data_IF_520841194902
#
_entry.id   IF_520841194902
#
_cell.length_a   1.000
_cell.length_b   1.000
_cell.length_c   1.000
_cell.angle_alpha   90.00
_cell.angle_beta   90.00
_cell.angle_gamma   90.00
#
_symmetry.space_group_name_H-M   'P 1'
#
loop_
_entity.id
_entity.type
_entity.pdbx_description
1 polymer ?
#
# COMPACT_ATOMS: atom_id res chain seq x y z
N UNK A 1 4.01 -93.05 -53.31
CA UNK A 1 4.19 -92.00 -51.73
C UNK A 1 2.69 -91.24 -51.46
N UNK A 2 2.45 -91.82 -50.21
CA UNK A 2 1.33 -91.58 -50.04
C UNK A 2 1.23 -90.31 -49.21
N UNK A 3 -0.19 -89.71 -50.26
CA UNK A 3 -0.77 -88.51 -49.62
C UNK A 3 -1.04 -88.29 -47.96
N UNK A 4 -0.82 -89.12 -47.09
CA UNK A 4 -0.62 -88.95 -45.85
C UNK A 4 0.71 -87.97 -45.34
N UNK A 5 1.52 -88.67 -46.18
CA UNK A 5 3.29 -87.58 -45.55
C UNK A 5 3.28 -86.34 -46.35
N UNK A 6 2.51 -85.81 -47.09
CA UNK A 6 2.66 -84.78 -47.75
C UNK A 6 2.06 -84.08 -47.06
N UNK A 7 0.56 -84.02 -46.46
CA UNK A 7 -0.33 -83.83 -45.89
C UNK A 7 0.18 -83.66 -44.16
N UNK A 8 0.99 -84.30 -43.80
CA UNK A 8 1.69 -84.47 -42.52
C UNK A 8 2.82 -83.29 -42.21
N UNK A 9 3.46 -83.02 -43.30
CA UNK A 9 4.16 -82.38 -43.64
C UNK A 9 3.81 -80.78 -44.03
N UNK A 10 3.01 -80.58 -44.49
CA UNK A 10 2.44 -79.67 -44.54
C UNK A 10 1.59 -78.72 -43.10
N UNK A 11 0.74 -79.76 -42.62
CA UNK A 11 0.37 -79.45 -41.12
C UNK A 11 1.84 -79.12 -40.02
N UNK A 12 2.84 -79.73 -40.49
CA UNK A 12 3.96 -79.37 -39.63
C UNK A 12 4.60 -77.71 -39.95
N UNK A 13 5.16 -77.70 -41.29
CA UNK A 13 4.77 -76.45 -41.81
C UNK A 13 4.52 -75.53 -41.04
N UNK A 14 3.10 -75.34 -41.54
CA UNK A 14 2.21 -74.61 -40.70
C UNK A 14 1.76 -74.13 -39.03
N UNK A 15 2.55 -75.32 -38.35
CA UNK A 15 2.54 -75.23 -36.86
C UNK A 15 3.99 -74.02 -36.61
N UNK A 16 5.17 -74.92 -37.61
CA UNK A 16 6.17 -73.74 -36.86
C UNK A 16 6.11 -72.54 -37.61
N UNK A 17 5.17 -72.25 -38.66
CA UNK A 17 5.32 -70.58 -38.74
C UNK A 17 4.10 -70.02 -38.00
N UNK A 18 3.51 -70.55 -37.12
CA UNK A 18 2.58 -69.77 -36.70
C UNK A 18 3.56 -69.65 -35.34
N UNK A 19 3.95 -70.92 -34.87
CA UNK A 19 4.84 -70.53 -33.45
C UNK A 19 6.21 -69.78 -34.01
N UNK A 20 6.63 -69.29 -35.02
CA UNK A 20 7.44 -68.11 -35.06
C UNK A 20 7.03 -67.03 -35.14
N UNK A 21 5.21 -66.77 -35.66
CA UNK A 21 4.67 -65.75 -35.56
C UNK A 21 4.36 -65.15 -34.15
N UNK A 22 4.30 -66.12 -33.36
CA UNK A 22 4.10 -65.23 -31.81
C UNK A 22 5.23 -65.28 -31.17
N UNK A 23 6.09 -65.92 -31.29
CA UNK A 23 7.13 -65.54 -30.84
C UNK A 23 8.22 -64.65 -31.17
N UNK A 24 7.14 -63.74 -32.45
CA UNK A 24 7.76 -62.50 -32.90
C UNK A 24 6.57 -61.17 -32.17
N UNK A 25 5.99 -61.77 -32.35
CA UNK A 25 4.58 -60.47 -31.72
C UNK A 25 5.26 -60.85 -30.02
N UNK A 26 5.13 -61.53 -29.34
CA UNK A 26 5.62 -61.65 -27.75
C UNK A 26 6.77 -60.58 -27.59
N UNK A 27 8.19 -60.66 -28.25
CA UNK A 27 9.28 -59.99 -28.36
C UNK A 27 8.91 -58.40 -28.87
N UNK A 28 8.61 -58.28 -29.96
CA UNK A 28 7.56 -56.94 -30.24
C UNK A 28 7.38 -56.46 -29.18
N UNK A 29 6.72 -56.86 -28.39
CA UNK A 29 5.47 -56.65 -26.81
C UNK A 29 6.19 -56.36 -25.78
N UNK A 30 6.97 -56.97 -25.46
CA UNK A 30 8.45 -56.74 -24.62
C UNK A 30 9.02 -55.60 -24.94
N UNK A 31 9.75 -55.34 -26.27
CA UNK A 31 10.70 -54.62 -26.57
C UNK A 31 9.93 -52.96 -26.28
N UNK A 32 8.22 -53.23 -26.29
CA UNK A 32 7.15 -51.60 -26.51
C UNK A 32 7.41 -51.57 -25.17
N UNK A 33 7.15 -52.19 -24.21
CA UNK A 33 6.70 -52.73 -23.42
C UNK A 33 8.07 -52.37 -22.08
N UNK A 34 9.37 -52.18 -22.95
CA UNK A 34 10.25 -52.01 -22.07
C UNK A 34 11.17 -50.30 -22.29
N UNK A 35 10.33 -50.12 -23.66
CA UNK A 35 10.61 -48.40 -24.25
C UNK A 35 9.61 -47.86 -23.34
N UNK A 36 8.79 -48.13 -23.36
CA UNK A 36 7.70 -47.39 -22.51
C UNK A 36 8.33 -47.04 -21.31
N UNK A 37 9.04 -48.22 -20.45
CA UNK A 37 8.66 -47.72 -19.09
C UNK A 37 10.23 -47.36 -19.08
N UNK A 38 11.19 -47.47 -20.09
CA UNK A 38 12.22 -46.46 -20.18
C UNK A 38 12.23 -44.56 -20.05
N UNK A 39 11.31 -45.05 -21.34
CA UNK A 39 10.63 -43.10 -21.22
C UNK A 39 9.64 -42.95 -19.46
N UNK A 40 8.89 -43.78 -19.54
CA UNK A 40 8.51 -43.42 -18.15
C UNK A 40 9.25 -43.43 -16.54
N UNK A 41 10.28 -44.15 -16.79
CA UNK A 41 11.34 -44.19 -16.13
C UNK A 41 12.06 -42.35 -15.71
N UNK A 42 12.42 -42.28 -17.23
CA UNK A 42 13.38 -41.21 -17.45
C UNK A 42 12.43 -39.83 -17.66
N UNK A 43 11.16 -40.23 -17.91
CA UNK A 43 10.17 -38.76 -17.54
C UNK A 43 9.74 -38.42 -15.99
N UNK A 44 10.39 -39.51 -15.18
CA UNK A 44 9.95 -39.59 -13.63
C UNK A 44 11.18 -38.87 -12.96
N UNK A 45 12.30 -39.49 -13.36
CA UNK A 45 13.76 -39.11 -13.25
C UNK A 45 13.92 -37.42 -13.45
N UNK A 46 13.59 -37.20 -14.84
CA UNK A 46 13.62 -35.36 -15.08
C UNK A 46 12.78 -34.74 -14.41
N UNK A 47 11.32 -35.18 -13.86
CA UNK A 47 10.30 -34.51 -13.46
C UNK A 47 11.33 -34.25 -11.93
N UNK A 48 11.78 -35.31 -11.40
CA UNK A 48 12.32 -35.52 -9.90
C UNK A 48 13.61 -34.14 -9.66
N UNK A 49 14.89 -34.48 -11.18
CA UNK A 49 15.81 -33.24 -11.15
C UNK A 49 15.03 -32.00 -11.09
N UNK A 50 13.82 -31.62 -11.86
CA UNK A 50 13.46 -30.03 -11.88
C UNK A 50 12.92 -29.29 -11.11
N UNK A 51 12.39 -30.71 -10.00
CA UNK A 51 11.72 -30.70 -8.40
C UNK A 51 13.21 -29.94 -7.27
N UNK A 52 14.11 -30.44 -7.78
CA UNK A 52 15.38 -30.24 -7.00
C UNK A 52 15.95 -29.12 -6.55
N UNK A 53 15.63 -28.21 -5.27
CA UNK A 53 15.77 -26.95 -5.42
C UNK A 53 16.90 -26.62 -5.22
N UNK A 54 18.26 -27.33 -5.11
CA UNK A 54 19.51 -27.35 -4.95
C UNK A 54 19.83 -26.98 -6.64
N UNK A 55 19.57 -27.27 -7.57
CA UNK A 55 19.77 -27.37 -8.73
C UNK A 55 18.90 -26.20 -9.11
N UNK A 56 17.61 -25.63 -9.20
CA UNK A 56 17.19 -24.70 -9.96
C UNK A 56 16.57 -23.73 -8.90
N UNK A 57 17.87 -23.19 -8.11
CA UNK A 57 17.33 -22.02 -7.18
C UNK A 57 17.09 -20.81 -7.85
N UNK A 58 16.24 -20.14 -7.33
CA UNK A 58 15.40 -18.60 -7.57
C UNK A 58 16.96 -17.73 -6.97
N UNK A 59 17.88 -17.22 -7.80
CA UNK A 59 19.24 -16.78 -7.69
C UNK A 59 18.87 -14.71 -7.82
N UNK A 60 18.25 -15.09 -8.27
CA UNK A 60 18.13 -13.20 -8.73
C UNK A 60 16.62 -13.14 -8.62
N UNK A 61 16.57 -11.66 -8.02
CA UNK A 61 15.70 -11.07 -7.69
C UNK A 61 15.66 -9.73 -8.03
N UNK A 62 15.19 -9.41 -9.20
CA UNK A 62 14.94 -8.06 -9.94
C UNK A 62 14.24 -6.99 -9.51
N UNK A 63 13.66 -6.36 -9.25
CA UNK A 63 12.73 -5.58 -8.80
C UNK A 63 13.02 -4.08 -9.66
N UNK A 64 11.61 -3.68 -10.29
CA UNK A 64 11.66 -2.41 -11.30
C UNK A 64 10.61 -1.77 -10.54
N UNK A 65 10.33 -0.38 -11.08
CA UNK A 65 9.38 0.42 -11.04
C UNK A 65 10.09 1.86 -10.25
N UNK A 66 9.00 2.82 -10.17
CA UNK A 66 9.01 4.31 -9.39
C UNK A 66 9.03 3.88 -7.88
N UNK A 67 10.26 3.57 -6.90
CA UNK A 67 9.57 3.06 -5.56
C UNK A 67 10.48 4.38 -4.50
N UNK A 68 9.29 4.85 -3.98
CA UNK A 68 9.70 5.50 -2.97
C UNK A 68 9.56 5.51 -1.57
N UNK A 69 9.21 4.43 -1.48
CA UNK A 69 8.95 3.56 -0.24
C UNK A 69 9.02 2.32 0.12
N UNK A 70 9.14 1.07 -0.67
CA UNK A 70 9.47 0.07 -1.11
C UNK A 70 11.00 -0.08 -0.91
N UNK A 71 11.61 -0.65 -0.02
CA UNK A 71 13.38 -1.36 0.17
C UNK A 71 13.41 -2.42 -0.42
N UNK A 72 14.31 -3.17 -0.87
CA UNK A 72 14.67 -4.51 -1.64
C UNK A 72 14.79 -5.46 -0.27
N UNK A 73 14.84 -4.96 1.02
CA UNK A 73 14.78 -5.94 2.63
C UNK A 73 13.13 -6.15 2.43
N UNK A 74 12.36 -5.20 2.26
CA UNK A 74 10.58 -5.37 2.29
C UNK A 74 10.33 -6.42 1.46
N UNK A 75 10.84 -6.22 0.18
CA UNK A 75 10.20 -7.40 -1.20
C UNK A 75 10.64 -8.84 -0.01
N UNK A 76 12.02 -9.20 0.38
CA UNK A 76 12.75 -10.42 0.79
C UNK A 76 12.06 -10.32 1.46
N UNK A 77 11.60 -9.46 2.80
CA UNK A 77 11.12 -10.67 3.94
C UNK A 77 9.49 -10.87 3.20
N UNK A 78 8.90 -9.67 2.44
CA UNK A 78 7.28 -10.65 2.27
C UNK A 78 7.50 -11.71 1.49
N UNK A 79 8.32 -12.64 0.81
CA UNK A 79 8.87 -13.41 0.25
C UNK A 79 9.35 -14.59 1.29
N UNK A 80 10.17 -14.17 2.04
CA UNK A 80 10.49 -15.10 2.80
C UNK A 80 9.19 -15.26 3.88
N UNK A 81 8.32 -14.70 4.07
CA UNK A 81 7.08 -15.12 5.09
C UNK A 81 6.31 -15.67 4.75
N UNK A 82 6.27 -15.83 3.10
CA UNK A 82 5.71 -17.62 2.59
C UNK A 82 6.51 -18.78 2.65
N UNK A 83 7.49 -18.74 3.42
CA UNK A 83 8.37 -20.15 3.58
C UNK A 83 9.44 -20.14 2.77
N UNK A 84 10.34 -20.70 2.53
CA UNK A 84 11.58 -21.30 2.13
C UNK A 84 10.81 -21.03 0.76
N UNK A 85 11.81 -20.31 -0.30
CA UNK A 85 11.60 -20.63 -1.23
C UNK A 85 11.74 -21.42 -2.29
N UNK A 86 10.58 -21.62 -3.07
CA UNK A 86 10.39 -22.82 -3.99
C UNK A 86 11.63 -23.04 -5.17
N UNK A 87 11.69 -23.71 -6.17
CA UNK A 87 12.58 -23.61 -7.29
C UNK A 87 12.06 -22.83 -8.38
N UNK A 88 12.62 -22.29 -9.21
CA UNK A 88 12.16 -21.81 -10.20
C UNK A 88 10.84 -22.54 -11.12
N UNK A 89 10.82 -23.56 -11.19
CA UNK A 89 9.86 -24.10 -11.52
C UNK A 89 8.42 -24.70 -10.19
N UNK A 90 8.59 -24.99 -9.27
CA UNK A 90 7.62 -25.39 -8.20
C UNK A 90 6.76 -23.58 -7.72
N UNK A 91 7.76 -22.31 -7.96
CA UNK A 91 7.06 -21.50 -7.15
C UNK A 91 6.07 -20.38 -8.03
N UNK A 92 5.03 -20.83 -6.92
CA UNK A 92 3.79 -19.79 -7.76
C UNK A 92 3.98 -18.20 -7.69
N UNK A 93 4.19 -17.40 -8.48
CA UNK A 93 4.11 -15.51 -9.09
C UNK A 93 3.09 -15.26 -8.45
N UNK A 94 1.76 -16.01 -8.18
CA UNK A 94 0.59 -15.00 -8.08
C UNK A 94 0.16 -14.79 -6.83
N UNK A 95 0.84 -16.09 -5.82
CA UNK A 95 1.29 -15.85 -4.66
C UNK A 95 2.27 -14.91 -4.23
N UNK A 96 3.19 -14.64 -4.61
CA UNK A 96 4.34 -13.94 -4.38
C UNK A 96 3.76 -12.73 -4.38
N UNK A 97 3.04 -12.01 -5.79
CA UNK A 97 2.26 -10.93 -6.26
C UNK A 97 1.17 -10.33 -5.29
N UNK A 98 0.26 -11.55 -4.66
CA UNK A 98 -0.52 -11.07 -3.53
C UNK A 98 -0.50 -11.14 -2.25
N UNK A 99 1.16 -11.65 -2.15
CA UNK A 99 1.99 -11.41 -0.69
C UNK A 99 2.58 -10.09 -0.77
N UNK A 100 3.24 -9.37 -2.00
CA UNK A 100 3.68 -8.21 -2.21
C UNK A 100 2.45 -6.96 -1.91
N UNK A 101 1.24 -7.30 -2.72
CA UNK A 101 0.21 -6.40 -2.46
C UNK A 101 -0.27 -6.60 -1.11
N UNK A 102 0.03 -6.85 -0.45
CA UNK A 102 -0.25 -6.63 1.07
C UNK A 102 0.30 -5.79 2.06
N UNK A 103 1.68 -5.16 1.58
CA UNK A 103 1.88 -4.22 1.71
C UNK A 103 1.40 -2.68 1.59
N UNK A 104 0.81 -2.33 2.87
CA UNK A 104 -0.23 -1.18 2.36
C UNK A 104 -0.02 -0.09 1.41
N UNK A 105 1.33 0.19 1.63
CA UNK A 105 1.54 1.37 0.59
C UNK A 105 1.84 1.01 -1.41
N UNK A 106 1.75 -0.31 -1.45
CA UNK A 106 1.24 -0.67 -2.56
C UNK A 106 0.52 -1.39 -3.60
N UNK A 107 0.35 -0.15 -4.29
CA UNK A 107 -1.13 -0.13 -5.21
C UNK A 107 -0.80 -1.66 -6.10
N UNK A 108 -0.33 -1.88 -7.22
CA UNK A 108 -0.28 -2.60 -7.64
C UNK A 108 1.23 -3.30 -7.76
N UNK A 109 1.23 -5.17 -7.86
CA UNK A 109 2.59 -5.51 -8.15
C UNK A 109 2.65 -6.50 -9.29
N UNK A 110 3.45 -6.33 -10.58
CA UNK A 110 3.43 -7.62 -11.25
C UNK A 110 5.08 -8.52 -10.81
N UNK A 111 4.79 -10.11 -10.76
CA UNK A 111 5.84 -10.88 -10.61
C UNK A 111 5.74 -11.65 -11.80
N UNK A 112 7.04 -12.05 -12.70
CA UNK A 112 7.59 -12.52 -13.59
C UNK A 112 8.13 -13.93 -13.49
N UNK A 113 8.66 -14.68 -13.77
CA UNK A 113 9.63 -15.55 -13.78
C UNK A 113 10.60 -15.08 -15.41
N UNK A 114 11.51 -15.15 -15.05
CA UNK A 114 12.34 -14.95 -16.37
C UNK A 114 13.62 -16.48 -16.75
N UNK A 115 13.37 -16.88 -17.63
CA UNK A 115 14.99 -17.80 -17.75
C UNK A 115 16.03 -17.21 -17.55
N UNK A 116 17.08 -17.57 -17.22
CA UNK A 116 17.12 -19.13 -16.28
C UNK A 116 16.51 -19.31 -14.69
N UNK A 117 16.63 -18.40 -14.08
CA UNK A 117 16.57 -18.21 -13.00
C UNK A 117 16.26 -17.07 -11.91
N UNK A 118 15.85 -16.01 -13.10
CA UNK A 118 15.13 -14.70 -12.46
C UNK A 118 13.34 -14.60 -11.90
N UNK A 119 13.28 -13.88 -11.28
CA UNK A 119 12.44 -13.01 -10.49
C UNK A 119 12.43 -11.94 -10.98
N UNK A 120 11.32 -11.53 -12.35
CA UNK A 120 11.26 -10.06 -12.46
C UNK A 120 9.96 -9.51 -11.77
N UNK A 121 10.35 -8.49 -10.87
CA UNK A 121 8.86 -7.89 -10.21
C UNK A 121 8.96 -6.32 -10.29
N UNK A 122 7.58 -6.38 -10.78
CA UNK A 122 7.84 -4.67 -11.04
C UNK A 122 6.41 -4.33 -10.33
N UNK A 123 6.34 -2.99 -9.44
CA UNK A 123 5.62 -2.50 -8.46
C UNK A 123 5.51 -0.97 -9.22
N UNK A 124 4.25 -0.68 -8.63
CA UNK A 124 3.43 0.83 -8.46
C UNK A 124 3.38 1.17 -6.83
N UNK A 125 3.98 2.00 -6.49
CA UNK A 125 3.48 2.27 -4.94
C UNK A 125 2.64 3.40 -5.29
N UNK A 126 1.55 3.53 -4.30
CA UNK A 126 0.78 4.54 -3.57
C UNK A 126 1.14 5.54 -3.98
N UNK A 127 0.87 7.11 -4.56
CA UNK A 127 1.41 8.43 -4.48
C UNK A 127 0.32 9.43 -3.30
N UNK A 128 0.86 9.74 -2.76
CA UNK A 128 0.41 10.39 -1.46
C UNK A 128 0.02 11.59 -2.20
N UNK A 129 -1.34 12.23 -1.83
CA UNK A 129 -1.79 13.72 -2.50
C UNK A 129 -1.67 14.27 -0.65
N UNK A 130 -2.33 13.66 0.13
CA UNK A 130 -2.38 14.29 1.38
C UNK A 130 -2.23 13.31 2.69
N UNK A 131 -2.13 13.55 3.68
CA UNK A 131 -2.24 13.51 4.72
C UNK A 131 -3.45 12.72 5.67
N UNK A 132 -4.01 11.86 6.02
CA UNK A 132 -5.60 11.19 6.54
C UNK A 132 -5.05 11.05 8.01
N UNK A 133 -5.77 11.90 8.95
CA UNK A 133 -6.24 11.24 10.31
C UNK A 133 -4.75 11.09 10.58
N UNK A 134 -3.68 11.83 10.54
CA UNK A 134 -1.75 11.81 10.95
C UNK A 134 -1.37 10.48 10.90
N UNK A 135 -2.27 9.60 10.75
CA UNK A 135 -1.42 7.61 10.69
C UNK A 135 -1.45 7.46 8.75
N UNK A 136 -2.20 8.19 7.98
CA UNK A 136 -2.48 7.44 6.40
C UNK A 136 -1.96 8.59 5.85
N UNK A 137 -2.30 7.80 4.66
CA UNK A 137 -2.23 8.78 3.47
C UNK A 137 -3.31 8.86 2.79
N UNK A 138 -3.78 9.18 1.76
CA UNK A 138 -4.89 9.42 1.08
C UNK A 138 -4.02 9.83 -0.23
N UNK A 139 -4.37 8.99 -1.62
CA UNK A 139 -3.99 9.31 -2.72
C UNK A 139 -5.16 10.32 -3.24
N UNK A 140 -4.78 10.45 -4.67
CA UNK A 140 -5.66 11.73 -5.87
C UNK A 140 -7.18 10.85 -5.65
N UNK A 141 -7.35 9.49 -5.76
CA UNK A 141 -8.52 9.19 -6.02
C UNK A 141 -9.42 9.14 -4.53
N UNK A 142 -8.38 9.31 -3.61
CA UNK A 142 -9.40 8.93 -2.10
C UNK A 142 -9.13 7.87 -1.19
N UNK A 143 -8.32 6.90 -1.86
CA UNK A 143 -7.86 5.92 -1.65
C UNK A 143 -6.99 6.27 -0.26
N UNK A 144 -7.37 5.42 0.61
CA UNK A 144 -6.43 5.17 1.91
C UNK A 144 -5.46 4.63 1.89
N UNK A 145 -4.12 4.65 2.47
CA UNK A 145 -3.15 3.95 2.65
C UNK A 145 -1.75 3.82 3.58
N UNK A 146 -1.38 3.02 3.99
CA UNK A 146 -0.33 3.52 5.06
C UNK A 146 0.83 3.11 4.68
N UNK A 147 1.92 4.61 4.91
CA UNK A 147 3.90 4.29 5.18
C UNK A 147 4.14 4.39 6.47
N UNK A 148 5.05 3.54 6.21
CA UNK A 148 6.01 3.76 8.00
C UNK A 148 6.47 5.42 8.38
N UNK A 149 6.19 5.82 9.30
CA UNK A 149 6.58 7.06 9.39
C UNK A 149 7.75 7.61 9.21
N UNK A 150 8.99 7.16 9.30
CA UNK A 150 10.13 7.31 9.17
C UNK A 150 10.56 7.62 7.77
N UNK A 151 9.71 7.05 6.65
CA UNK A 151 9.63 6.98 5.28
C UNK A 151 8.64 8.39 3.90
N UNK A 152 8.36 8.71 5.30
CA UNK A 152 6.98 9.88 4.81
C UNK A 152 8.04 11.18 4.10
N UNK A 153 9.24 11.38 4.44
CA UNK A 153 9.91 12.40 4.27
C UNK A 153 9.49 13.66 4.79
N UNK A 154 9.89 14.91 4.45
CA UNK A 154 9.55 16.40 5.10
C UNK A 154 8.25 16.81 4.13
N UNK A 155 7.97 16.17 3.70
CA UNK A 155 6.73 16.51 1.74
C UNK A 155 5.79 17.71 2.77
N UNK A 156 5.21 18.62 2.59
CA UNK A 156 4.57 20.02 2.68
C UNK A 156 3.29 19.19 1.92
N UNK A 157 2.35 18.21 2.72
CA UNK A 157 0.83 17.58 2.07
C UNK A 157 0.40 18.24 2.96
N UNK A 158 -0.79 18.48 2.26
CA UNK A 158 -2.54 19.30 3.00
C UNK A 158 -2.52 17.99 3.92
N UNK A 159 -3.06 18.75 5.27
CA UNK A 159 -4.07 17.64 6.45
C UNK A 159 -4.73 17.32 6.21
N UNK A 160 -5.88 16.38 6.31
CA UNK A 160 -7.49 15.90 5.60
C UNK A 160 -7.82 14.82 7.22
N UNK A 161 -8.84 15.67 7.73
CA UNK A 161 -9.38 14.83 8.91
C UNK A 161 -10.98 14.78 8.61
N UNK A 162 -11.37 13.63 8.97
CA UNK A 162 -12.46 13.18 8.87
C UNK A 162 -12.87 11.84 9.42
N UNK A 163 -14.39 11.27 9.68
CA UNK A 163 -14.40 10.06 9.84
C UNK A 163 -14.20 9.38 9.54
N UNK A 164 -13.63 8.02 9.69
CA UNK A 164 -13.62 6.49 8.63
C UNK A 164 -14.67 6.39 7.68
N UNK A 165 -13.96 6.04 6.60
CA UNK A 165 -15.15 5.73 5.36
C UNK A 165 -15.30 7.45 4.53
N UNK A 166 -14.89 8.74 4.75
CA UNK A 166 -14.86 9.48 4.14
C UNK A 166 -13.94 10.43 3.77
N UNK A 167 -13.18 9.66 3.18
CA UNK A 167 -11.86 10.71 2.55
C UNK A 167 -12.06 10.75 0.98
N UNK A 168 -12.75 10.64 0.54
CA UNK A 168 -13.06 10.72 -0.59
C UNK A 168 -14.33 12.14 -0.67
N UNK A 169 -15.01 12.19 0.24
CA UNK A 169 -15.79 12.99 0.43
C UNK A 169 -15.08 14.19 0.99
N UNK A 170 -13.91 13.94 1.97
CA UNK A 170 -12.86 15.21 2.56
C UNK A 170 -12.14 15.66 1.33
N UNK A 171 -11.41 15.15 0.46
CA UNK A 171 -10.79 15.34 -0.54
C UNK A 171 -11.39 16.01 -1.57
N UNK A 172 -12.61 15.77 -2.05
CA UNK A 172 -13.44 16.35 -3.15
C UNK A 172 -13.57 17.74 -2.21
N UNK A 173 -14.29 17.96 -0.80
CA UNK A 173 -14.49 18.82 -0.31
C UNK A 173 -13.01 19.66 -0.21
N UNK A 174 -12.04 19.42 0.21
CA UNK A 174 -10.53 20.49 -0.12
C UNK A 174 -10.15 20.55 -1.07
N UNK A 175 -10.83 20.41 -2.70
CA UNK A 175 -10.25 20.53 -3.92
C UNK A 175 -11.03 22.00 -4.39
N UNK A 176 -12.30 21.31 -3.84
CA UNK A 176 -13.61 22.43 -3.93
C UNK A 176 -12.81 24.04 -3.14
N UNK A 177 -13.21 23.90 -1.86
CA UNK A 177 -12.45 25.03 -1.27
C UNK A 177 -10.88 25.57 -1.56
N UNK A 178 -10.18 24.13 -1.95
CA UNK A 178 -9.02 24.79 -2.12
C UNK A 178 -8.89 25.97 -3.37
N UNK A 179 -9.38 25.73 -4.36
CA UNK A 179 -9.49 25.70 -5.48
C UNK A 179 -9.99 27.71 -5.88
N UNK A 180 -10.74 27.56 -4.75
CA UNK A 180 -11.53 28.89 -4.15
C UNK A 180 -10.94 29.93 -3.73
N UNK A 181 -10.17 29.53 -2.51
CA UNK A 181 -8.97 29.99 -1.86
C UNK A 181 -7.95 30.71 -2.48
N UNK A 182 -7.30 29.41 -3.57
CA UNK A 182 -6.33 29.68 -4.45
C UNK A 182 -5.84 30.71 -5.36
N UNK A 183 -7.07 30.80 -5.93
CA UNK A 183 -7.30 32.15 -6.87
C UNK A 183 -7.85 33.56 -6.26
N UNK A 184 -7.82 33.62 -4.67
CA UNK A 184 -8.11 34.46 -3.67
C UNK A 184 -6.63 34.56 -2.94
N UNK A 185 -5.45 33.94 -3.57
CA UNK A 185 -4.37 33.75 -2.85
C UNK A 185 -3.81 33.41 -1.67
N UNK A 186 -5.06 32.45 -1.22
CA UNK A 186 -4.86 32.21 0.17
C UNK A 186 -4.74 30.39 -0.15
N UNK A 187 -3.81 30.16 0.93
CA UNK A 187 -3.47 28.73 0.55
C UNK A 187 -4.39 27.84 1.62
N UNK A 188 -4.58 26.76 1.75
CA UNK A 188 -5.77 25.76 2.46
C UNK A 188 -4.28 24.53 3.09
N UNK A 189 -4.54 24.57 4.25
CA UNK A 189 -3.15 24.06 4.92
C UNK A 189 -3.43 22.90 5.58
N UNK A 190 -5.09 22.58 6.07
CA UNK A 190 -5.69 21.70 6.70
C UNK A 190 -7.35 21.73 6.50
N UNK A 191 -7.71 19.86 6.21
CA UNK A 191 -9.11 20.60 6.37
C UNK A 191 -9.56 19.67 7.23
N UNK A 192 -10.92 19.85 8.05
CA UNK A 192 -11.30 18.58 9.01
C UNK A 192 -13.15 18.95 8.62
N UNK A 193 -13.56 17.48 8.67
CA UNK A 193 -15.31 16.95 8.34
C UNK A 193 -15.27 16.13 9.66
N UNK A 194 -16.46 17.07 10.29
CA UNK A 194 -16.97 15.93 11.61
C UNK A 194 -17.85 14.89 11.49
N UNK A 195 -18.35 13.89 12.27
CA UNK A 195 -19.15 12.83 11.97
C UNK A 195 -20.71 13.36 11.70
N UNK A 196 -20.78 14.98 12.09
CA UNK A 196 -21.60 15.61 11.73
C UNK A 196 -21.61 16.37 10.55
N UNK A 197 -21.02 16.01 9.55
CA UNK A 197 -20.48 17.09 8.32
C UNK A 197 -20.55 18.25 8.50
N UNK A 198 -19.69 18.82 9.77
CA UNK A 198 -19.53 19.93 10.06
C UNK A 198 -18.26 20.25 9.88
N UNK A 199 -17.80 21.43 9.06
CA UNK A 199 -16.18 21.56 7.96
C UNK A 199 -15.38 22.98 8.82
N UNK A 200 -13.93 22.45 9.19
CA UNK A 200 -13.44 23.28 9.79
C UNK A 200 -11.90 24.09 8.72
N UNK A 201 -11.36 24.59 8.96
CA UNK A 201 -10.43 25.06 7.67
C UNK A 201 -9.30 25.49 8.40
N UNK A 202 -7.85 25.32 8.37
CA UNK A 202 -7.26 25.91 8.42
C UNK A 202 -5.90 26.22 7.43
N UNK A 203 -5.69 27.89 7.55
CA UNK A 203 -4.94 28.05 6.17
C UNK A 203 -3.73 28.39 6.70
N UNK A 204 -2.95 28.74 5.49
CA UNK A 204 -1.13 28.29 5.84
C UNK A 204 -0.80 29.34 6.81
N UNK A 205 -1.00 30.70 7.30
CA UNK A 205 -0.86 31.41 7.79
C UNK A 205 -1.77 31.29 9.50
N UNK A 206 -2.17 30.17 9.32
CA UNK A 206 -3.10 30.02 11.08
C UNK A 206 -3.97 30.35 10.82
N UNK A 207 -4.72 30.70 10.23
CA UNK A 207 -5.96 31.28 10.77
C UNK A 207 -7.14 30.07 10.72
N UNK A 208 -7.91 29.85 11.93
CA UNK A 208 -9.02 28.47 11.58
C UNK A 208 -10.32 29.35 10.71
N UNK A 209 -10.98 28.53 10.37
CA UNK A 209 -12.71 28.93 9.51
C UNK A 209 -13.24 28.02 10.45
N UNK A 210 -14.56 28.15 10.71
CA UNK A 210 -15.52 27.55 11.63
C UNK A 210 -16.87 27.49 10.07
N UNK A 211 -17.16 26.74 8.86
CA UNK A 211 -17.67 26.57 8.09
C UNK A 211 -18.87 25.99 8.72
N UNK A 212 -19.30 25.11 9.53
CA UNK A 212 -20.02 24.66 9.65
C UNK A 212 -20.82 23.19 8.59
N UNK A 213 -21.74 23.05 8.75
CA UNK A 213 -22.49 21.93 7.81
C UNK A 213 -23.24 22.82 6.24
N UNK A 214 -24.00 23.68 6.37
CA UNK A 214 -24.66 24.07 5.38
C UNK A 214 -24.05 25.37 4.43
N UNK A 215 -24.22 25.44 3.66
CA UNK A 215 -23.63 26.77 2.61
C UNK A 215 -22.04 27.02 2.79
N UNK A 216 -20.95 25.84 2.62
CA UNK A 216 -19.79 25.98 3.21
C UNK A 216 -19.07 26.82 2.00
N UNK A 217 -19.51 26.62 0.88
CA UNK A 217 -18.88 27.21 -0.34
C UNK A 217 -18.98 29.23 0.19
N UNK A 218 -20.67 29.72 -0.08
CA UNK A 218 -20.81 30.93 0.38
C UNK A 218 -20.60 31.33 1.74
N UNK A 219 -20.16 30.68 2.84
CA UNK A 219 -19.55 31.00 3.76
C UNK A 219 -18.04 31.58 3.62
N UNK A 220 -17.30 30.48 3.25
CA UNK A 220 -16.22 30.75 1.88
C UNK A 220 -15.87 31.36 1.58
N UNK A 221 -16.85 32.36 0.65
CA UNK A 221 -17.20 33.61 -0.14
C UNK A 221 -17.38 34.84 0.49
N UNK A 222 -17.50 34.62 1.60
CA UNK A 222 -18.10 35.82 2.56
C UNK A 222 -16.58 36.67 3.64
N UNK A 223 -15.94 34.76 4.02
CA UNK A 223 -14.75 35.20 4.64
C UNK A 223 -13.53 35.73 3.74
N UNK A 224 -13.80 35.59 2.10
CA UNK A 224 -12.52 36.03 1.79
C UNK A 224 -13.28 37.51 1.18
N UNK A 225 -14.10 38.31 1.53
CA UNK A 225 -14.78 39.07 1.33
C UNK A 225 -14.18 40.37 2.77
N UNK A 226 -14.38 39.81 3.93
CA UNK A 226 -14.39 40.08 5.31
C UNK A 226 -12.66 39.96 5.60
N UNK A 227 -12.02 39.30 5.44
CA UNK A 227 -10.99 38.96 5.42
C UNK A 227 -9.76 40.16 5.51
N UNK A 228 -9.48 40.74 3.97
CA UNK A 228 -8.71 41.75 3.82
C UNK A 228 -9.00 42.95 4.99
N UNK A 229 -10.48 43.29 5.47
CA UNK A 229 -10.79 44.53 6.24
C UNK A 229 -9.93 43.75 7.63
N UNK A 230 -9.68 42.76 7.36
CA UNK A 230 -9.63 42.33 9.16
C UNK A 230 -8.32 42.60 9.56
N UNK A 231 -7.29 42.52 8.53
CA UNK A 231 -5.80 42.30 8.07
C UNK A 231 -5.55 43.56 8.65
N UNK A 232 -6.23 44.60 8.08
CA UNK A 232 -5.89 46.74 8.55
C UNK A 232 -5.45 47.02 9.97
N UNK A 233 -5.97 45.76 10.96
CA UNK A 233 -5.70 46.05 12.38
C UNK A 233 -4.32 45.68 12.83
N UNK A 234 -3.51 46.88 13.26
CA UNK A 234 -1.70 46.41 13.06
C UNK A 234 -1.42 46.01 14.36
N UNK A 235 -2.12 45.68 15.16
CA UNK A 235 -2.19 45.83 16.43
C UNK A 235 -2.83 43.51 17.25
N UNK A 236 -3.32 43.53 16.04
CA UNK A 236 -3.67 41.86 16.37
C UNK A 236 -3.99 41.42 15.16
N UNK A 237 -3.70 40.11 14.89
CA UNK A 237 -3.86 39.16 14.20
C UNK A 237 -5.29 38.09 14.19
N UNK A 238 -5.57 37.77 13.36
CA UNK A 238 -7.06 36.89 12.92
C UNK A 238 -6.30 35.41 13.45
N UNK A 239 -7.19 35.15 14.44
CA UNK A 239 -6.72 33.29 14.69
C UNK A 239 -7.61 32.61 14.43
N UNK A 240 -9.21 32.96 14.46
CA UNK A 240 -9.90 31.93 14.32
C UNK A 240 -11.20 33.09 13.37
N UNK A 241 -11.75 32.60 12.62
CA UNK A 241 -13.45 33.23 12.28
C UNK A 241 -14.21 31.92 11.83
N UNK A 242 -15.11 32.49 12.51
CA UNK A 242 -16.62 31.17 12.72
C UNK A 242 -17.63 32.17 12.04
N UNK A 243 -17.98 31.40 10.94
CA UNK A 243 -18.75 31.67 9.95
C UNK A 243 -19.94 30.62 9.58
N UNK A 244 -20.36 30.49 11.02
CA UNK A 244 -21.91 29.51 11.03
C UNK A 244 -23.17 30.30 11.13
N UNK A 245 -22.79 31.73 11.65
CA UNK A 245 -23.89 32.62 11.18
C UNK A 245 -24.53 32.94 9.70
N UNK A 246 -25.47 32.87 9.79
CA UNK A 246 -26.29 33.46 8.47
C UNK A 246 -25.70 34.45 7.88
N UNK A 247 -26.25 35.81 8.38
CA UNK A 247 -25.10 37.02 7.65
C UNK A 247 -24.62 37.52 8.56
N UNK A 248 -23.22 37.04 9.76
CA UNK A 248 -22.50 37.73 10.13
C UNK A 248 -21.06 36.72 10.63
N UNK A 249 -19.88 36.79 11.07
CA UNK A 249 -18.94 36.27 11.82
C UNK A 249 -18.42 36.86 12.76
N UNK A 250 -17.87 35.52 13.76
CA UNK A 250 -17.42 35.98 14.97
C UNK A 250 -16.01 35.84 14.57
N UNK A 251 -15.07 36.70 15.07
CA UNK A 251 -13.75 37.00 14.66
C UNK A 251 -12.98 36.83 16.54
N UNK A 252 -11.94 35.28 16.45
CA UNK A 252 -10.79 35.54 17.45
C UNK A 252 -9.85 36.09 17.14
N UNK A 253 -9.36 36.74 17.84
CA UNK A 253 -7.90 37.72 18.06
C UNK A 253 -7.08 37.37 18.47
N UNK A 254 -5.52 37.30 18.26
CA UNK A 254 -4.01 36.59 19.13
C UNK A 254 -3.31 37.90 19.06
N UNK A 255 -2.56 38.12 20.16
CA UNK A 255 -1.81 39.27 19.86
C UNK A 255 -0.45 38.88 18.58
N UNK A 256 -0.59 39.99 18.36
CA UNK A 256 1.02 40.16 17.55
C UNK A 256 2.21 40.23 18.61
N UNK A 257 2.77 39.35 18.52
CA UNK A 257 3.92 39.42 19.41
C UNK A 257 5.03 39.80 18.46
N UNK A 258 5.26 40.79 18.46
CA UNK A 258 6.42 41.23 17.68
C UNK A 258 7.66 40.96 18.28
N UNK A 259 8.36 40.36 17.74
CA UNK A 259 9.67 39.42 18.59
C UNK A 259 10.87 40.77 18.74
N UNK A 260 10.29 41.00 20.19
CA UNK A 260 11.87 41.42 20.69
C UNK A 260 12.83 40.86 21.05
N UNK A 261 13.54 41.23 20.22
CA UNK A 261 15.27 41.07 20.14
C UNK A 261 15.86 40.55 21.61
N UNK A 262 16.20 39.55 21.61
CA UNK A 262 16.67 39.12 22.85
C UNK A 262 16.42 39.40 24.24
N UNK A 263 14.90 38.92 24.51
CA UNK A 263 14.66 39.11 26.22
C UNK A 263 13.94 37.83 26.42
N UNK A 264 14.51 36.38 27.32
CA UNK A 264 13.74 35.51 27.78
C UNK A 264 12.83 35.70 28.09
N UNK A 265 11.93 34.84 28.07
CA UNK A 265 10.13 34.51 28.47
C UNK A 265 10.35 34.77 29.92
N UNK A 266 9.82 35.78 30.33
CA UNK A 266 9.98 35.84 32.36
C UNK A 266 9.26 34.16 32.48
N UNK A 267 9.95 34.08 33.18
CA UNK A 267 9.46 32.50 34.48
C UNK A 267 8.53 33.12 35.39
N UNK A 268 7.42 32.64 35.63
CA UNK A 268 6.44 33.46 36.35
C UNK A 268 6.44 32.32 37.04
N UNK A 269 7.44 31.84 38.03
CA UNK A 269 7.72 30.99 39.09
C UNK A 269 7.39 32.03 40.82
N UNK A 270 6.03 32.37 40.39
CA UNK A 270 5.61 32.83 41.84
C UNK A 270 4.02 32.31 42.43
N UNK A 271 3.29 31.02 41.59
CA UNK A 271 2.54 30.38 41.80
C UNK A 271 2.42 29.06 43.09
N UNK A 272 3.27 28.59 43.13
CA UNK A 272 3.63 27.36 44.18
C UNK A 272 4.11 27.55 45.31
N UNK A 273 4.03 27.99 46.55
CA UNK A 273 4.81 28.19 47.40
C UNK A 273 4.12 28.44 49.12
N UNK A 274 2.89 28.96 47.90
CA UNK A 274 1.58 29.14 49.29
C UNK A 274 0.60 27.56 49.36
N UNK A 275 0.90 26.92 48.69
CA UNK A 275 0.32 25.30 48.57
C UNK A 275 0.67 24.21 49.41
N UNK A 276 2.24 24.60 49.19
CA UNK A 276 3.35 23.49 50.17
C UNK A 276 3.25 23.76 51.80
N UNK A 277 2.75 25.28 52.46
CA UNK A 277 2.74 25.50 53.64
C UNK A 277 1.48 25.35 54.37
N UNK A 278 0.79 25.11 53.51
CA UNK A 278 -0.72 24.55 54.17
C UNK A 278 -1.08 22.78 54.56
N UNK A 279 -0.26 22.24 53.62
CA UNK A 279 -0.10 20.85 53.95
C UNK A 279 1.20 20.21 54.86
N UNK A 280 1.79 21.39 55.27
CA UNK A 280 2.57 20.70 56.91
C UNK A 280 1.77 21.08 57.52
N UNK A 281 1.37 21.88 57.88
CA UNK A 281 0.45 22.35 59.49
C UNK A 281 -0.56 21.56 59.42
N UNK A 282 -1.09 20.54 58.43
CA UNK A 282 -2.60 19.55 58.69
C UNK A 282 -2.11 18.27 59.34
N UNK A 283 -0.68 17.87 59.37
CA UNK A 283 -0.37 16.99 59.60
C UNK A 283 0.57 16.84 61.15
N UNK A 284 0.21 17.66 61.69
CA UNK A 284 0.81 17.76 63.24
C UNK A 284 -0.70 18.38 64.24
N UNK A 285 -1.69 18.08 63.79
CA UNK A 285 -3.09 17.99 64.80
C UNK A 285 -3.42 16.32 65.05
#
# INVERSE_FOLDING_TARGET
>A
MSQAALNARERAAENSAARRSNGGQLAGLIFLLMVLGTILWGGWVVVGWMKDASRLPLSKLVVTGERHYTTNDDIRQAILALGAPGTFMTQDVNIIQQQIERLPWIQQASVRKQWPDELKIHLVEYVPFARWNDLHMVDEQGRSFSVPSERIGKQRLPLLYGPEGSEQDVLEGYRAMNKVLAANKYQLKMVAMSARHSWQLALDNDVRLELGRDDRMGRLQRFIKLYPMLQQQPDKRVSYVDLRYETGAAIGWAPVFIGSQGGEPPINGQQNSNQQQNQAQAKQQ
#
